data_IF_555402607958
#
_entry.id   IF_555402607958
#
_cell.length_a   1.000
_cell.length_b   1.000
_cell.length_c   1.000
_cell.angle_alpha   90.00
_cell.angle_beta   90.00
_cell.angle_gamma   90.00
#
_symmetry.space_group_name_H-M   'P 1'
#
loop_
_entity.id
_entity.type
_entity.pdbx_description
1 polymer ?
#
# COMPACT_ATOMS: atom_id res chain seq x y z
N UNK A 1 -5.39 0.17 13.99
CA UNK A 1 -4.46 0.94 14.37
C UNK A 1 -5.04 2.28 13.75
N UNK A 2 -4.86 3.54 14.58
CA UNK A 2 -5.31 4.59 14.19
C UNK A 2 -6.12 5.33 15.27
N UNK A 3 -5.81 6.52 15.01
CA UNK A 3 -6.63 7.29 16.17
C UNK A 3 -8.17 7.96 15.33
N UNK A 4 -8.37 7.39 14.05
CA UNK A 4 -9.78 7.98 13.51
C UNK A 4 -10.93 7.83 14.02
N UNK A 5 -12.07 8.53 13.85
CA UNK A 5 -13.51 8.17 14.08
C UNK A 5 -13.41 6.72 13.45
N UNK A 6 -14.22 5.44 13.94
CA UNK A 6 -14.35 4.01 13.12
C UNK A 6 -15.36 4.17 12.47
N UNK A 7 -15.50 3.92 11.07
CA UNK A 7 -16.64 4.02 9.79
C UNK A 7 -16.56 2.22 9.34
N UNK A 8 -17.79 2.37 9.29
CA UNK A 8 -18.51 0.49 8.44
C UNK A 8 -18.04 0.35 7.64
N UNK A 9 -17.29 -0.85 7.36
CA UNK A 9 -16.56 -1.10 6.00
C UNK A 9 -17.67 -1.00 4.63
N UNK A 10 -19.08 -0.69 4.73
CA UNK A 10 -19.86 -0.29 3.67
C UNK A 10 -19.95 1.22 3.46
N UNK A 11 -19.64 1.49 3.76
CA UNK A 11 -19.67 3.34 4.00
C UNK A 11 -18.22 4.02 3.91
N UNK A 12 -17.17 3.08 4.24
CA UNK A 12 -15.76 3.57 4.11
C UNK A 12 -14.95 4.46 2.77
N UNK A 13 -15.35 4.00 1.80
CA UNK A 13 -14.89 4.68 0.53
C UNK A 13 -15.91 5.91 0.31
N UNK A 14 -17.29 5.84 0.59
CA UNK A 14 -18.07 7.07 0.48
C UNK A 14 -17.43 8.15 1.63
N UNK A 15 -17.17 7.41 2.56
CA UNK A 15 -16.94 8.61 4.41
C UNK A 15 -15.35 9.10 3.83
N UNK A 16 -14.42 8.22 2.92
CA UNK A 16 -13.19 8.80 2.77
C UNK A 16 -13.30 10.03 1.20
N UNK A 17 -14.27 9.99 0.87
CA UNK A 17 -14.07 10.74 -0.25
C UNK A 17 -14.63 12.25 0.06
N UNK A 18 -15.49 11.71 1.11
CA UNK A 18 -16.31 12.98 1.78
C UNK A 18 -15.20 13.86 2.82
N UNK A 19 -13.92 13.29 3.08
CA UNK A 19 -13.33 13.24 4.32
C UNK A 19 -12.05 13.83 4.09
N UNK A 20 -11.69 13.95 2.64
CA UNK A 20 -10.46 14.17 2.13
C UNK A 20 -10.21 15.35 1.67
N UNK A 21 -11.11 16.14 0.57
CA UNK A 21 -11.54 17.33 0.85
C UNK A 21 -11.08 18.32 1.74
N UNK A 22 -12.42 17.82 3.02
CA UNK A 22 -12.48 18.89 3.92
C UNK A 22 -11.10 18.45 4.79
N UNK A 23 -10.92 17.96 4.90
CA UNK A 23 -9.10 17.63 5.85
C UNK A 23 -8.43 18.63 4.84
N UNK A 24 -8.04 18.40 3.70
CA UNK A 24 -7.19 19.33 2.80
C UNK A 24 -7.87 20.97 2.88
N UNK A 25 -8.82 21.10 3.38
CA UNK A 25 -9.55 22.44 3.26
C UNK A 25 -9.16 23.17 4.60
N UNK A 26 -9.70 21.81 5.75
CA UNK A 26 -9.01 22.40 6.83
C UNK A 26 -7.74 22.60 7.54
N UNK A 27 -6.44 21.84 6.95
CA UNK A 27 -5.11 22.16 6.95
C UNK A 27 -4.75 23.07 6.10
N UNK A 28 -5.17 24.06 5.49
CA UNK A 28 -5.27 24.88 4.19
C UNK A 28 -4.15 24.74 3.19
N UNK A 29 -4.41 22.96 2.77
CA UNK A 29 -3.42 22.77 1.70
C UNK A 29 -4.32 22.44 0.49
N UNK A 30 -3.92 23.27 -0.47
CA UNK A 30 -4.31 23.07 -1.53
C UNK A 30 -4.36 21.70 -2.43
N UNK A 31 -3.13 21.46 -2.68
CA UNK A 31 -2.43 20.46 -3.79
C UNK A 31 -1.79 19.53 -2.62
N UNK A 32 -1.56 18.39 -3.27
CA UNK A 32 -1.00 16.86 -2.58
C UNK A 32 -0.36 16.45 -4.29
N UNK A 33 0.23 15.53 -3.69
CA UNK A 33 1.15 14.25 -4.39
C UNK A 33 0.66 13.46 -3.52
N UNK A 34 0.18 12.40 -4.28
CA UNK A 34 -0.64 10.84 -3.41
C UNK A 34 0.79 10.20 -3.13
N UNK A 35 0.73 9.01 -2.02
CA UNK A 35 1.68 8.16 -1.98
C UNK A 35 0.74 7.08 -1.54
N UNK A 36 0.74 5.88 -1.78
CA UNK A 36 0.09 4.98 -1.37
C UNK A 36 0.16 3.43 -0.89
N UNK A 37 -0.35 2.35 0.07
CA UNK A 37 0.82 1.47 -0.01
C UNK A 37 -0.39 0.57 0.22
N UNK A 38 -0.26 -0.88 -0.72
CA UNK A 38 -1.34 -1.94 -0.06
C UNK A 38 -2.79 -1.61 -0.68
N UNK A 39 -3.56 -2.18 0.29
CA UNK A 39 -4.87 -1.34 0.92
C UNK A 39 -5.39 -0.17 0.33
N UNK A 40 -4.25 0.57 0.39
CA UNK A 40 -4.71 2.01 0.11
C UNK A 40 -5.12 2.21 -1.13
N UNK A 41 -4.85 1.35 -1.88
CA UNK A 41 -4.73 1.35 -3.70
C UNK A 41 -6.26 1.77 -4.11
N UNK A 42 -7.29 1.11 -3.25
CA UNK A 42 -8.22 1.30 -3.51
C UNK A 42 -8.62 2.50 -3.13
N UNK A 43 -8.67 3.19 -2.29
CA UNK A 43 -9.24 4.17 -1.44
C UNK A 43 -8.25 5.61 -2.57
N UNK A 44 -7.01 5.23 -2.76
CA UNK A 44 -6.60 6.00 -4.27
C UNK A 44 -6.96 6.28 -5.39
N UNK A 45 -7.80 4.88 -5.94
CA UNK A 45 -8.04 4.61 -7.35
C UNK A 45 -9.35 5.74 -6.98
N UNK A 46 -10.56 5.63 -6.26
CA UNK A 46 -11.56 6.57 -6.22
C UNK A 46 -11.16 7.91 -5.57
N UNK A 47 -10.20 8.38 -5.12
CA UNK A 47 -9.88 9.76 -5.08
C UNK A 47 -9.24 10.36 -6.21
N UNK A 48 -8.34 9.86 -7.13
CA UNK A 48 -8.19 9.95 -8.35
C UNK A 48 -9.28 10.27 -9.49
N UNK A 49 -10.14 9.51 -9.03
CA UNK A 49 -11.12 9.16 -9.97
C UNK A 49 -12.50 10.80 -9.26
N UNK A 50 -12.50 10.97 -8.15
CA UNK A 50 -13.35 11.99 -7.76
C UNK A 50 -12.87 13.24 -7.36
N UNK A 51 -11.67 13.16 -6.88
CA UNK A 51 -10.86 14.46 -6.79
C UNK A 51 -9.84 14.77 -6.94
N UNK A 52 -9.25 14.31 -8.28
CA UNK A 52 -8.13 14.79 -9.35
C UNK A 52 -7.86 16.17 -8.82
N UNK A 53 -8.51 16.73 -8.87
CA UNK A 53 -8.27 18.77 -8.84
C UNK A 53 -7.25 18.97 -7.72
N UNK A 54 -7.76 17.88 -6.52
CA UNK A 54 -6.24 18.17 -5.18
C UNK A 54 -5.24 18.02 -5.74
N UNK A 55 -4.50 17.20 -7.05
CA UNK A 55 -3.71 17.40 -7.24
C UNK A 55 -2.93 18.33 -7.90
N UNK A 56 -1.72 18.91 -7.94
CA UNK A 56 -0.88 19.76 -8.42
C UNK A 56 -1.27 19.72 -10.16
N UNK A 57 -1.81 21.18 -10.53
CA UNK A 57 -1.95 20.95 -11.86
C UNK A 57 -0.79 21.17 -12.71
N UNK A 58 0.01 21.44 -12.57
CA UNK A 58 1.93 21.71 -12.86
C UNK A 58 2.75 20.08 -13.16
N UNK A 59 2.03 19.51 -11.67
CA UNK A 59 3.20 18.22 -11.48
C UNK A 59 1.58 16.97 -10.81
N UNK A 60 0.97 17.16 -11.51
CA UNK A 60 -0.22 15.93 -11.11
C UNK A 60 0.73 14.53 -11.11
N UNK A 61 0.96 14.00 -9.44
CA UNK A 61 1.78 13.10 -9.18
C UNK A 61 1.27 11.86 -8.09
N UNK A 62 0.98 10.51 -8.44
CA UNK A 62 0.50 9.45 -7.39
C UNK A 62 1.40 8.47 -7.76
N UNK A 63 1.86 7.98 -5.98
CA UNK A 63 2.96 6.73 -6.34
C UNK A 63 1.61 5.58 -5.76
N UNK A 64 2.02 4.01 -6.12
CA UNK A 64 1.87 3.16 -5.60
C UNK A 64 2.66 2.04 -5.44
N UNK A 65 2.73 1.94 -4.06
CA UNK A 65 3.73 1.12 -3.81
C UNK A 65 2.98 -0.19 -3.05
N UNK A 66 3.80 -1.21 -3.92
CA UNK A 66 2.84 -2.83 -3.52
C UNK A 66 1.24 -2.84 -3.27
N UNK A 67 1.10 -2.09 -4.68
CA UNK A 67 -0.48 -1.88 -4.44
C UNK A 67 -1.24 -3.15 -4.44
N UNK A 68 -2.25 -3.60 -3.51
CA UNK A 68 -3.24 -4.07 -2.92
C UNK A 68 -4.02 -4.64 -4.54
N UNK A 69 -3.78 -6.25 -5.12
CA UNK A 69 -4.77 -6.29 -6.17
C UNK A 69 -5.85 -7.59 -5.62
N UNK A 70 -7.16 -7.16 -5.90
CA UNK A 70 -7.95 -8.20 -5.19
C UNK A 70 -7.75 -9.66 -5.60
N UNK A 71 -8.22 -10.70 -4.50
CA UNK A 71 -7.15 -12.42 -4.78
C UNK A 71 -7.64 -12.97 -5.93
N UNK A 72 -9.41 -12.98 -6.51
CA UNK A 72 -9.84 -13.31 -7.70
C UNK A 72 -8.53 -13.26 -8.74
N UNK A 73 -8.11 -12.27 -8.86
CA UNK A 73 -7.58 -11.58 -10.23
C UNK A 73 -6.00 -12.13 -10.08
N UNK A 74 -5.70 -11.60 -8.18
CA UNK A 74 -3.58 -11.46 -8.12
C UNK A 74 -3.78 -13.43 -7.75
N UNK A 75 -4.40 -13.87 -7.42
CA UNK A 75 -4.34 -15.61 -6.86
C UNK A 75 -2.79 -15.63 -5.73
N UNK A 76 -2.77 -14.27 -5.38
CA UNK A 76 -1.74 -14.34 -4.29
C UNK A 76 -1.57 -15.66 -2.96
N UNK A 77 -0.65 -16.49 -2.91
CA UNK A 77 -0.35 -17.25 -2.21
C UNK A 77 -0.86 -16.79 -0.33
N UNK A 78 -0.53 -15.92 0.28
CA UNK A 78 -0.77 -15.88 1.67
C UNK A 78 -2.31 -15.18 1.60
N UNK A 79 -2.82 -14.11 0.52
CA UNK A 79 -4.13 -13.91 0.76
C UNK A 79 -5.11 -15.22 0.43
N UNK A 80 -4.69 -15.77 -0.45
CA UNK A 80 -5.56 -17.00 -0.36
C UNK A 80 -5.35 -18.53 0.19
N UNK A 81 -4.57 -18.48 1.09
CA UNK A 81 -4.67 -18.71 2.84
C UNK A 81 -5.64 -18.33 3.28
N UNK A 82 -5.15 -17.06 3.87
CA UNK A 82 -6.08 -16.36 4.92
C UNK A 82 -7.63 -16.11 4.75
N UNK A 83 -8.11 -16.33 3.28
CA UNK A 83 -9.14 -16.40 2.73
C UNK A 83 -9.75 -17.96 2.97
N UNK A 84 -9.42 -18.42 3.74
CA UNK A 84 -9.96 -20.09 4.25
C UNK A 84 -9.92 -19.99 5.79
N UNK A 85 -9.81 -18.91 6.89
CA UNK A 85 -9.77 -18.44 8.21
C UNK A 85 -11.48 -18.51 8.21
N UNK A 86 -11.85 -18.98 9.19
CA UNK A 86 -13.24 -17.71 9.37
C UNK A 86 -13.02 -16.75 10.28
N UNK A 87 -14.18 -16.08 9.62
CA UNK A 87 -14.19 -14.58 9.88
C UNK A 87 -13.67 -14.14 11.23
N UNK A 88 -14.39 -15.22 12.30
CA UNK A 88 -14.35 -14.57 14.16
C UNK A 88 -12.73 -14.63 13.86
N UNK A 89 -11.47 -15.17 13.14
CA UNK A 89 -10.37 -15.05 13.41
C UNK A 89 -9.76 -14.14 12.73
N UNK A 90 -10.65 -13.09 12.01
CA UNK A 90 -9.95 -11.90 11.47
C UNK A 90 -10.69 -10.82 12.36
N UNK A 91 -10.97 -11.29 13.22
CA UNK A 91 -11.99 -9.74 14.51
C UNK A 91 -10.85 -9.41 15.40
N UNK A 92 -9.93 -10.28 15.44
CA UNK A 92 -8.44 -10.48 16.38
C UNK A 92 -7.24 -10.26 15.85
N UNK A 93 -6.61 -9.31 15.58
CA UNK A 93 -5.13 -9.27 15.20
C UNK A 93 -4.23 -10.08 15.85
N UNK A 94 -4.05 -10.16 16.89
CA UNK A 94 -3.34 -11.38 18.16
C UNK A 94 -3.64 -12.48 17.31
N UNK A 95 -4.79 -12.93 17.19
CA UNK A 95 -4.99 -14.57 16.33
C UNK A 95 -4.51 -14.89 15.28
N UNK A 96 -4.95 -13.70 14.57
CA UNK A 96 -4.53 -14.12 13.10
C UNK A 96 -2.99 -13.90 13.45
N UNK A 97 -2.38 -13.02 13.75
CA UNK A 97 -0.90 -13.38 13.90
C UNK A 97 -0.17 -14.28 14.37
N UNK A 98 -1.06 -15.39 15.47
CA UNK A 98 -0.97 -16.14 15.87
C UNK A 98 -0.94 -17.43 14.98
N UNK A 99 -1.66 -17.47 14.08
CA UNK A 99 -1.95 -18.47 13.02
C UNK A 99 -0.67 -18.43 11.66
N UNK A 100 -0.75 -16.89 11.42
CA UNK A 100 0.13 -16.87 10.40
C UNK A 100 1.58 -17.78 11.48
N UNK A 101 1.84 -17.20 12.35
CA UNK A 101 3.09 -17.53 12.78
C UNK A 101 3.50 -19.65 13.44
N UNK A 102 2.17 -19.94 13.75
CA UNK A 102 2.37 -21.32 14.15
C UNK A 102 2.00 -21.94 12.87
N UNK A 103 0.85 -21.74 11.98
CA UNK A 103 0.59 -22.57 11.63
C UNK A 103 0.75 -22.63 9.48
N UNK A 104 1.32 -20.89 9.58
CA UNK A 104 1.50 -20.36 8.49
C UNK A 104 3.29 -20.91 8.04
N UNK A 105 3.88 -20.13 8.86
CA UNK A 105 4.98 -20.20 8.88
C UNK A 105 6.61 -21.54 9.01
N UNK A 106 5.72 -22.74 9.90
CA UNK A 106 7.00 -23.81 10.07
C UNK A 106 6.11 -25.05 8.92
N UNK A 107 5.13 -24.83 8.10
CA UNK A 107 5.06 -25.67 7.15
C UNK A 107 6.67 -25.95 6.10
N UNK A 108 7.04 -26.54 5.62
CA UNK A 108 8.38 -26.67 5.12
C UNK A 108 8.46 -26.45 3.75
N UNK A 109 9.71 -25.95 2.82
CA UNK A 109 9.33 -25.44 1.73
C UNK A 109 8.83 -24.21 1.16
N UNK A 110 8.63 -23.28 1.76
CA UNK A 110 8.33 -22.22 0.82
C UNK A 110 8.63 -20.55 0.23
N UNK A 111 7.97 -19.73 -0.61
CA UNK A 111 8.99 -19.06 -1.66
C UNK A 111 9.61 -18.06 -0.56
N UNK A 112 10.54 -17.16 -0.82
CA UNK A 112 11.74 -15.99 -0.14
C UNK A 112 10.80 -15.39 0.18
N UNK A 113 9.57 -14.78 -0.70
CA UNK A 113 8.91 -13.58 -0.24
C UNK A 113 7.66 -13.86 0.99
N UNK A 114 7.65 -15.37 1.47
CA UNK A 114 6.68 -15.31 2.61
C UNK A 114 7.85 -15.66 4.22
N UNK A 115 8.37 -16.08 4.36
CA UNK A 115 9.69 -15.62 5.05
C UNK A 115 10.05 -14.51 5.29
N UNK A 116 9.99 -13.62 4.24
CA UNK A 116 10.40 -12.04 3.99
C UNK A 116 9.16 -11.29 5.13
N UNK A 117 8.22 -11.54 4.58
CA UNK A 117 6.86 -11.01 5.41
C UNK A 117 6.62 -11.22 6.76
N UNK A 118 7.12 -12.31 6.84
CA UNK A 118 7.70 -12.76 8.74
C UNK A 118 8.12 -11.75 9.62
N UNK A 119 9.59 -11.70 8.99
CA UNK A 119 10.19 -10.85 8.90
C UNK A 119 10.42 -9.21 9.13
N UNK A 120 9.24 -8.70 8.45
CA UNK A 120 8.63 -7.39 8.29
C UNK A 120 7.21 -7.19 9.78
N UNK A 121 6.51 -8.10 9.39
CA UNK A 121 5.42 -8.41 10.33
C UNK A 121 6.21 -8.42 11.80
N UNK A 122 7.14 -9.36 11.84
CA UNK A 122 7.77 -9.70 13.37
C UNK A 122 8.86 -9.61 13.37
N UNK A 123 9.41 -8.16 13.67
CA UNK A 123 10.83 -7.81 14.19
C UNK A 123 11.09 -9.19 15.24
N UNK A 124 11.62 -9.64 15.03
CA UNK A 124 11.85 -10.77 16.15
C UNK A 124 12.68 -9.88 17.80
N UNK A 125 11.31 -10.47 18.61
CA UNK A 125 11.57 -9.64 20.59
C UNK A 125 11.87 -11.22 20.66
N UNK A 126 12.29 -12.07 19.82
CA UNK A 126 12.63 -13.48 20.84
C UNK A 126 13.80 -13.78 20.06
N UNK A 127 14.95 -13.99 20.70
CA UNK A 127 16.68 -14.87 20.48
C UNK A 127 15.67 -16.25 20.98
N UNK A 128 15.57 -16.77 19.63
CA UNK A 128 15.47 -18.37 19.84
C UNK A 128 16.70 -18.82 18.98
N UNK A 129 17.85 -19.35 19.57
CA UNK A 129 18.94 -20.17 18.77
C UNK A 129 18.28 -21.25 18.20
N UNK A 130 17.89 -21.35 17.10
CA UNK A 130 17.43 -22.39 15.94
C UNK A 130 18.62 -22.90 15.44
N UNK A 131 20.24 -23.66 15.92
CA UNK A 131 21.15 -23.81 14.82
C UNK A 131 20.22 -24.65 13.37
N UNK A 132 21.14 -24.00 12.49
CA UNK A 132 21.23 -24.46 10.74
C UNK A 132 20.02 -23.62 9.78
N UNK A 133 19.22 -22.83 10.52
CA UNK A 133 18.80 -22.08 9.59
C UNK A 133 19.43 -20.53 8.93
N UNK A 134 20.09 -20.24 7.60
CA UNK A 134 20.46 -19.21 7.44
C UNK A 134 19.17 -18.26 7.07
N UNK A 135 18.98 -17.57 8.18
CA UNK A 135 17.90 -16.56 8.10
C UNK A 135 18.45 -15.54 7.70
N UNK A 136 18.23 -15.14 6.32
CA UNK A 136 18.35 -13.72 5.46
C UNK A 136 18.26 -12.57 6.34
N UNK A 137 19.22 -11.39 6.06
CA UNK A 137 19.63 -10.99 7.26
C UNK A 137 18.12 -10.20 7.90
N UNK A 138 18.33 -10.44 8.79
CA UNK A 138 17.22 -9.35 9.45
C UNK A 138 17.78 -8.02 9.68
N UNK A 139 16.93 -7.18 8.99
CA UNK A 139 17.08 -5.65 8.63
C UNK A 139 17.57 -5.02 10.25
N UNK A 140 18.52 -4.56 10.32
CA UNK A 140 18.89 -3.83 11.49
C UNK A 140 18.17 -2.31 11.58
N UNK A 141 17.66 -2.17 13.13
CA UNK A 141 17.21 -0.83 13.44
C UNK A 141 17.46 0.15 12.30
N UNK A 142 18.90 0.29 12.66
CA UNK A 142 19.21 1.72 12.02
C UNK A 142 19.18 1.39 10.41
N UNK A 143 19.31 0.40 9.80
CA UNK A 143 18.85 -0.08 7.91
C UNK A 143 17.51 0.43 7.70
N UNK A 144 16.57 0.40 8.94
CA UNK A 144 15.14 0.72 8.45
C UNK A 144 14.78 1.95 8.76
N UNK A 145 15.39 2.92 10.19
CA UNK A 145 14.78 4.51 9.71
C UNK A 145 15.84 4.98 8.72
N UNK A 146 17.10 4.92 8.90
CA UNK A 146 18.40 5.42 8.26
C UNK A 146 18.46 6.37 9.85
N UNK A 147 18.60 5.73 10.77
CA UNK A 147 18.52 7.08 11.98
C UNK A 147 19.77 6.77 12.68
N UNK A 148 20.64 7.12 13.58
CA UNK A 148 21.49 6.05 14.86
C UNK A 148 20.41 5.80 16.05
N UNK A 149 21.19 4.33 16.09
CA UNK A 149 20.85 3.18 16.63
C UNK A 149 19.84 3.94 18.01
N UNK A 150 20.20 5.04 18.79
CA UNK A 150 19.33 5.28 19.91
C UNK A 150 17.79 5.59 19.42
N UNK A 151 17.97 6.85 18.18
CA UNK A 151 16.67 7.07 17.28
C UNK A 151 15.75 5.64 17.18
N UNK A 152 16.54 5.21 16.19
CA UNK A 152 16.08 3.57 15.87
C UNK A 152 15.02 2.93 17.29
N UNK A 153 15.98 3.03 18.45
CA UNK A 153 15.44 1.91 19.36
C UNK A 153 13.97 3.11 20.06
N UNK A 154 14.34 3.99 19.74
CA UNK A 154 13.28 4.72 20.44
C UNK A 154 12.26 4.48 19.53
N UNK A 155 11.87 4.82 18.23
CA UNK A 155 11.00 4.80 17.82
C UNK A 155 10.43 3.37 17.36
N UNK A 156 11.24 2.27 17.44
CA UNK A 156 10.46 0.61 17.79
C UNK A 156 9.53 0.49 18.79
N UNK A 157 10.23 1.22 20.40
CA UNK A 157 9.75 1.19 21.18
C UNK A 157 8.53 1.74 21.27
N UNK A 158 8.62 3.20 20.71
CA UNK A 158 6.78 3.62 20.46
C UNK A 158 6.36 3.51 19.27
N UNK A 159 6.73 2.44 18.48
CA UNK A 159 5.69 1.92 17.43
C UNK A 159 4.68 0.86 18.46
N UNK A 160 5.74 0.06 19.63
CA UNK A 160 5.41 -0.83 19.89
C UNK A 160 4.51 -1.04 21.12
N UNK A 161 4.43 0.31 21.85
CA UNK A 161 3.97 0.68 22.48
C UNK A 161 2.16 0.99 21.90
N UNK A 162 2.78 2.23 20.92
CA UNK A 162 1.53 2.67 20.22
C UNK A 162 0.56 1.39 19.70
N UNK A 163 1.33 0.45 18.96
CA UNK A 163 0.74 -0.58 18.32
C UNK A 163 -0.51 -1.61 19.55
N UNK A 164 -0.20 -1.65 20.64
CA UNK A 164 -0.78 -1.91 21.56
C UNK A 164 -1.59 -1.17 22.45
N UNK A 165 -1.81 0.15 22.41
CA UNK A 165 -2.48 0.93 23.24
C UNK A 165 -3.79 1.59 21.92
N UNK A 166 -3.72 1.20 20.90
CA UNK A 166 -4.42 1.47 19.60
C UNK A 166 -6.00 0.74 19.26
N UNK A 167 -6.87 0.61 19.17
CA UNK A 167 -7.68 -0.05 18.69
C UNK A 167 -7.09 -0.61 17.17
N UNK A 168 -7.50 -2.31 17.18
CA UNK A 168 -7.16 -2.77 15.86
C UNK A 168 -8.06 -3.42 14.99
N UNK A 169 -9.40 -2.49 15.36
CA UNK A 169 -10.81 -3.21 14.91
C UNK A 169 -10.89 -2.46 13.47
N UNK A 170 -9.93 -1.25 12.96
CA UNK A 170 -9.31 -1.19 11.88
C UNK A 170 -8.53 -1.91 10.38
N UNK A 171 -7.28 -2.96 11.51
CA UNK A 171 -6.66 -3.65 10.34
C UNK A 171 -6.95 -4.94 10.25
N UNK A 172 -8.46 -5.10 11.08
CA UNK A 172 -8.94 -6.33 11.23
C UNK A 172 -9.90 -6.15 9.82
N UNK A 173 -10.80 -5.03 9.93
CA UNK A 173 -11.92 -4.66 8.76
C UNK A 173 -10.77 -4.54 7.29
N UNK A 174 -9.87 -3.56 7.17
CA UNK A 174 -9.02 -3.69 5.95
C UNK A 174 -8.45 -5.07 5.60
N UNK A 175 -8.40 -6.29 6.49
CA UNK A 175 -8.22 -7.69 6.10
C UNK A 175 -8.72 -8.42 5.90
N UNK A 176 -10.06 -8.14 6.60
CA UNK A 176 -11.17 -8.60 5.66
C UNK A 176 -11.94 -8.22 4.01
N UNK A 177 -11.42 -6.98 4.07
CA UNK A 177 -11.51 -6.05 3.34
C UNK A 177 -11.26 -6.71 1.99
N UNK A 178 -9.65 -6.69 2.14
CA UNK A 178 -8.69 -7.56 1.09
C UNK A 178 -8.43 -8.70 1.37
N UNK A 179 -9.75 -9.76 1.78
CA UNK A 179 -10.09 -11.08 2.44
C UNK A 179 -11.34 -11.10 1.33
N UNK A 180 -12.07 -10.33 0.56
CA UNK A 180 -13.22 -10.71 0.57
C UNK A 180 -14.09 -11.04 1.38
N UNK A 181 -14.24 -10.84 2.77
CA UNK A 181 -14.89 -11.66 3.76
C UNK A 181 -15.72 -10.51 4.51
N UNK A 182 -16.22 -9.63 3.52
CA UNK A 182 -17.14 -9.17 3.86
C UNK A 182 -18.72 -8.72 2.71
N UNK A 183 -19.23 -9.33 2.65
CA UNK A 183 -20.27 -8.90 2.05
C UNK A 183 -21.02 -7.96 1.39
N UNK A 184 -20.90 -7.48 2.15
CA UNK A 184 -21.25 -5.84 1.87
C UNK A 184 -20.02 -4.72 1.85
N UNK A 185 -19.05 -4.97 1.80
CA UNK A 185 -18.01 -4.39 1.06
C UNK A 185 -18.21 -3.40 0.39
N UNK A 186 -17.79 -2.04 -0.06
CA UNK A 186 -18.11 -1.60 -1.07
C UNK A 186 -16.54 -0.90 -1.53
N UNK A 187 -16.04 -1.44 -2.62
CA UNK A 187 -14.69 -0.99 -2.87
C UNK A 187 -14.46 0.53 -3.50
N UNK A 188 -15.97 1.24 -3.82
CA UNK A 188 -16.74 2.16 -4.95
C UNK A 188 -16.07 1.68 -6.30
N UNK A 189 -15.58 2.93 -7.15
CA UNK A 189 -15.38 2.46 -9.01
C UNK A 189 -14.43 0.99 -8.61
N UNK A 190 -13.24 1.12 -7.74
CA UNK A 190 -12.24 0.25 -7.46
C UNK A 190 -12.71 -1.11 -7.43
N UNK A 191 -14.10 -1.36 -7.31
CA UNK A 191 -14.58 -2.35 -7.19
C UNK A 191 -13.99 -3.37 -8.75
N UNK A 192 -13.79 -2.80 -9.37
CA UNK A 192 -13.19 -2.73 -10.89
C UNK A 192 -11.91 -1.72 -11.67
N UNK A 193 -10.31 -2.14 -10.84
CA UNK A 193 -9.53 -1.63 -11.24
C UNK A 193 -9.33 -1.24 -12.43
N UNK A 194 -9.76 -1.93 -13.34
CA UNK A 194 -9.33 -1.68 -15.01
C UNK A 194 -10.51 -0.67 -15.73
N UNK A 195 -11.70 -1.04 -15.52
CA UNK A 195 -12.75 0.32 -15.61
C UNK A 195 -12.12 1.26 -15.00
N UNK A 196 -12.19 1.25 -13.83
CA UNK A 196 -11.92 2.83 -12.79
C UNK A 196 -10.69 3.70 -13.04
N UNK A 197 -9.80 2.46 -13.73
CA UNK A 197 -8.32 3.32 -14.41
C UNK A 197 -8.65 3.86 -15.87
N UNK A 198 -9.59 3.30 -16.35
CA UNK A 198 -9.78 3.74 -17.85
C UNK A 198 -10.60 5.30 -17.50
N UNK A 199 -11.71 5.31 -16.38
CA UNK A 199 -12.40 5.75 -16.36
C UNK A 199 -11.15 7.83 -15.68
N UNK A 200 -10.57 7.12 -15.04
CA UNK A 200 -9.16 8.23 -14.48
C UNK A 200 -8.79 8.61 -15.39
N UNK A 201 -8.27 8.00 -16.29
CA UNK A 201 -8.00 8.68 -17.79
C UNK A 201 -8.45 9.14 -18.59
N UNK A 202 -9.69 9.20 -18.75
CA UNK A 202 -10.98 9.80 -19.45
C UNK A 202 -11.15 11.32 -18.87
N UNK A 203 -11.03 11.20 -17.07
CA UNK A 203 -11.04 12.55 -17.08
C UNK A 203 -10.21 13.18 -16.43
N UNK A 204 -8.88 12.85 -16.36
CA UNK A 204 -7.62 13.71 -16.52
C UNK A 204 -7.84 14.21 -17.64
N UNK A 205 -7.65 13.66 -19.49
CA UNK A 205 -7.99 13.60 -20.62
C UNK A 205 -9.11 15.30 -20.67
N UNK A 206 -10.03 15.43 -19.84
CA UNK A 206 -10.99 15.98 -19.84
C UNK A 206 -10.67 17.48 -19.26
N UNK A 207 -10.30 17.60 -18.14
CA UNK A 207 -9.40 18.25 -17.59
C UNK A 207 -8.32 18.97 -18.17
N UNK A 208 -7.33 18.46 -18.45
CA UNK A 208 -6.61 18.90 -19.64
C UNK A 208 -6.97 20.09 -21.00
N UNK A 209 -7.88 19.02 -21.29
CA UNK A 209 -9.20 19.63 -22.18
C UNK A 209 -9.52 21.08 -22.14
N UNK A 210 -9.76 21.32 -20.35
CA UNK A 210 -10.40 22.52 -19.98
C UNK A 210 -9.32 23.21 -19.05
N UNK A 211 -8.06 23.07 -19.12
CA UNK A 211 -7.18 23.98 -18.32
C UNK A 211 -5.83 23.12 -19.23
N UNK A 212 -5.44 23.72 -20.20
CA UNK A 212 -4.27 24.01 -21.28
C UNK A 212 -3.14 23.73 -20.48
N UNK A 213 -2.99 24.34 -18.82
CA UNK A 213 -1.69 24.38 -18.36
C UNK A 213 -1.50 23.24 -17.21
N UNK A 214 -2.65 22.20 -17.53
CA UNK A 214 -2.90 21.36 -16.37
C UNK A 214 -1.88 20.05 -16.98
N UNK A 215 -0.93 19.65 -16.60
CA UNK A 215 0.46 18.45 -16.90
C UNK A 215 -0.44 17.13 -17.10
N UNK A 216 0.02 16.42 -17.88
CA UNK A 216 -0.33 14.82 -17.45
C UNK A 216 -0.26 14.37 -16.27
N UNK A 217 -1.49 13.40 -15.62
CA UNK A 217 -1.15 12.67 -14.46
C UNK A 217 -0.13 11.69 -14.53
N UNK A 218 1.15 11.65 -14.22
CA UNK A 218 2.18 11.12 -13.56
C UNK A 218 1.77 9.73 -12.44
N UNK A 219 1.96 8.48 -13.03
CA UNK A 219 1.61 7.48 -11.94
C UNK A 219 3.07 6.34 -12.04
N UNK A 220 3.38 6.40 -10.49
CA UNK A 220 4.79 5.61 -10.36
C UNK A 220 4.24 4.65 -10.04
N UNK A 221 3.82 2.82 -10.48
CA UNK A 221 4.03 1.77 -9.33
C UNK A 221 5.38 1.32 -9.10
N UNK A 222 5.33 1.13 -7.90
CA UNK A 222 6.39 -0.03 -7.47
C UNK A 222 6.22 -1.00 -6.57
N UNK A 223 7.13 -2.06 -6.98
CA UNK A 223 6.44 -3.33 -6.81
C UNK A 223 7.82 -3.87 -5.72
N UNK A 224 7.65 -5.07 -4.82
CA UNK A 224 8.34 -5.72 -4.35
C UNK A 224 9.22 -7.29 -5.53
N UNK A 225 10.56 -7.66 -4.63
CA UNK A 225 10.96 -8.56 -6.12
C UNK A 225 10.07 -9.75 -5.04
N UNK A 226 9.46 -9.69 -3.61
CA UNK A 226 9.69 -10.76 -2.93
C UNK A 226 8.08 -10.56 -2.34
N UNK A 227 6.81 -10.29 -3.36
CA UNK A 227 5.21 -9.86 -2.96
C UNK A 227 4.51 -11.01 -2.59
N UNK A 228 4.20 -11.66 -1.56
CA UNK A 228 3.22 -12.51 -1.05
C UNK A 228 2.09 -12.10 -1.29
N UNK A 229 1.63 -10.60 -0.84
CA UNK A 229 0.36 -10.29 -0.86
C UNK A 229 -0.38 -10.16 -2.00
N UNK A 230 0.41 -10.09 -3.33
CA UNK A 230 -0.30 -9.35 -4.87
C UNK A 230 0.43 -10.57 -5.59
N UNK A 231 1.70 -11.16 -5.35
CA UNK A 231 2.18 -12.28 -6.40
C UNK A 231 2.38 -11.35 -7.61
N UNK A 232 2.89 -12.23 -8.23
CA UNK A 232 3.78 -11.86 -10.00
C UNK A 232 2.05 -11.68 -10.54
N UNK A 233 1.69 -11.87 -10.52
CA UNK A 233 -0.09 -12.11 -11.55
C UNK A 233 -0.96 -10.95 -11.07
N UNK A 234 -0.70 -10.21 -9.92
CA UNK A 234 -1.35 -8.89 -9.47
C UNK A 234 -0.03 -7.91 -9.45
N UNK A 235 0.93 -7.93 -9.87
CA UNK A 235 2.18 -6.58 -10.47
C UNK A 235 1.27 -6.74 -11.77
N UNK A 236 1.45 -7.57 -12.66
CA UNK A 236 1.57 -7.77 -13.83
C UNK A 236 -0.50 -7.12 -14.40
N UNK A 237 -1.19 -7.45 -13.66
CA UNK A 237 -2.27 -7.33 -13.96
C UNK A 237 -2.47 -5.04 -14.00
N UNK A 238 -1.98 -5.34 -12.39
CA UNK A 238 -2.23 -3.55 -12.14
C UNK A 238 -1.37 -2.91 -13.39
N UNK A 239 0.04 -3.10 -13.83
CA UNK A 239 0.55 -2.80 -14.91
C UNK A 239 0.15 -2.31 -16.28
N UNK A 240 -0.46 -3.95 -16.43
CA UNK A 240 -1.35 -3.60 -17.66
C UNK A 240 -2.54 -2.47 -17.57
N UNK A 241 -3.22 -2.52 -16.61
CA UNK A 241 -4.40 -1.52 -16.41
C UNK A 241 -3.90 -0.41 -16.99
N UNK A 242 -2.27 0.03 -16.55
CA UNK A 242 -2.25 1.45 -16.65
C UNK A 242 -1.39 1.61 -18.26
N UNK A 243 -1.05 0.00 -18.70
CA UNK A 243 -0.28 0.61 -20.21
C UNK A 243 -1.47 0.26 -21.37
N UNK A 244 -2.17 1.05 -21.62
CA UNK A 244 -3.08 1.24 -22.47
C UNK A 244 -2.05 2.54 -23.71
N UNK A 245 -2.38 2.37 -25.01
CA UNK A 245 -1.95 3.60 -25.64
C UNK A 245 -2.73 4.43 -25.80
N UNK A 246 -4.30 4.16 -25.55
CA UNK A 246 -5.36 5.07 -25.44
C UNK A 246 -4.70 6.21 -24.24
N UNK A 247 -3.84 5.74 -23.24
CA UNK A 247 -3.51 6.71 -22.01
C UNK A 247 -2.14 7.91 -21.90
N UNK A 248 -1.93 7.59 -23.07
CA UNK A 248 -0.70 8.10 -23.34
C UNK A 248 -0.25 9.91 -23.00
N UNK A 249 -1.30 10.13 -23.97
CA UNK A 249 -2.00 11.24 -24.11
C UNK A 249 -2.55 12.24 -22.98
N UNK A 250 -2.79 11.52 -21.77
CA UNK A 250 -3.02 12.32 -20.42
C UNK A 250 -2.69 11.83 -19.36
N UNK A 251 -1.93 10.80 -19.59
CA UNK A 251 -0.77 9.75 -18.79
C UNK A 251 0.46 9.50 -18.77
N UNK A 252 1.14 10.18 -17.59
CA UNK A 252 2.34 9.23 -17.62
C UNK A 252 2.86 7.99 -16.87
N UNK A 253 2.60 6.43 -17.24
CA UNK A 253 2.72 5.34 -15.99
C UNK A 253 4.50 4.98 -16.16
N UNK A 254 4.88 4.62 -15.53
CA UNK A 254 5.97 4.18 -14.76
C UNK A 254 6.21 3.05 -13.57
N UNK A 255 6.69 2.41 -13.90
CA UNK A 255 6.57 0.77 -12.65
C UNK A 255 8.36 0.77 -12.76
N UNK A 256 8.49 0.19 -11.28
CA UNK A 256 9.53 -0.27 -10.96
C UNK A 256 9.84 -1.43 -9.76
N UNK A 257 10.50 -2.20 -9.55
CA UNK A 257 10.53 -3.27 -9.10
C UNK A 257 11.81 -3.22 -7.97
N UNK A 258 11.69 -3.57 -6.34
CA UNK A 258 12.60 -3.31 -5.74
C UNK A 258 12.83 -4.95 -5.30
N UNK A 259 13.75 -5.52 -5.80
CA UNK A 259 14.30 -7.17 -6.21
C UNK A 259 14.71 -7.50 -4.63
N UNK A 260 15.24 -6.46 -3.58
CA UNK A 260 16.02 -6.78 -1.96
C UNK A 260 14.67 -6.79 -0.98
N UNK A 261 13.29 -5.84 -1.70
CA UNK A 261 12.19 -5.90 -0.59
C UNK A 261 10.95 -6.90 -0.65
N UNK A 262 10.65 -7.09 0.14
CA UNK A 262 8.86 -7.42 0.21
C UNK A 262 7.57 -6.27 0.21
N UNK A 263 6.44 -6.84 0.34
CA UNK A 263 4.93 -6.38 0.19
C UNK A 263 5.21 -4.65 1.37
N UNK A 264 6.10 -5.16 3.12
CA UNK A 264 5.95 -4.17 3.44
C UNK A 264 7.47 -3.41 3.67
N UNK A 265 8.58 -4.01 3.51
CA UNK A 265 10.11 -3.60 3.81
C UNK A 265 10.08 -2.55 2.25
N UNK A 266 9.26 -2.85 1.21
CA UNK A 266 9.48 -1.48 0.43
C UNK A 266 8.77 -0.08 1.06
N UNK A 267 8.61 -0.22 1.90
CA UNK A 267 7.85 1.11 2.78
C UNK A 267 9.11 2.30 3.60
N UNK A 268 9.06 0.22 4.38
CA UNK A 268 9.67 0.73 5.92
C UNK A 268 11.21 0.82 5.47
N UNK A 269 12.07 0.21 4.39
CA UNK A 269 13.48 -0.21 4.32
C UNK A 269 13.94 1.04 3.71
N UNK A 270 15.13 2.00 4.54
CA UNK A 270 15.65 2.94 4.04
C UNK A 270 16.70 2.48 3.20
N UNK A 271 17.04 1.60 3.02
CA UNK A 271 18.05 1.39 1.92
C UNK A 271 17.87 0.73 0.78
N UNK A 272 16.93 -0.27 0.58
CA UNK A 272 16.33 -0.97 0.20
C UNK A 272 14.89 -1.15 -0.61
N UNK A 273 13.70 0.20 -0.01
CA UNK A 273 13.14 0.31 -0.12
C UNK A 273 12.84 1.35 -0.78
N UNK A 274 11.69 1.63 -1.32
CA UNK A 274 11.48 2.79 -2.28
C UNK A 274 10.73 4.13 -1.66
N UNK A 275 10.74 4.29 -0.73
CA UNK A 275 10.21 5.44 0.08
C UNK A 275 10.98 6.83 -0.17
N UNK A 276 12.57 6.35 0.70
CA UNK A 276 13.14 7.52 0.23
C UNK A 276 13.19 8.39 -1.44
N UNK A 277 13.40 7.13 -2.53
CA UNK A 277 13.44 7.57 -4.08
C UNK A 277 11.82 7.93 -4.20
N UNK A 278 10.81 7.75 -3.95
CA UNK A 278 9.79 8.70 -4.48
C UNK A 278 9.60 9.77 -3.73
N UNK A 279 10.19 10.23 -2.46
CA UNK A 279 9.95 11.37 -1.69
C UNK A 279 11.37 12.21 -3.00
N UNK A 280 12.83 11.92 -3.44
CA UNK A 280 13.36 12.25 -4.04
C UNK A 280 12.39 12.26 -5.79
N UNK A 281 11.53 11.65 -6.10
CA UNK A 281 11.08 11.79 -7.19
C UNK A 281 9.99 13.23 -7.59
N UNK A 282 9.56 13.27 -5.92
CA UNK A 282 8.19 14.34 -5.62
C UNK A 282 9.46 15.45 -5.59
N UNK A 283 10.92 15.47 -4.95
CA UNK A 283 11.34 16.85 -4.62
C UNK A 283 11.40 17.00 -6.58
N UNK A 284 11.82 16.17 -7.54
CA UNK A 284 12.37 16.22 -8.40
C UNK A 284 11.64 17.00 -8.95
N UNK A 285 10.79 16.65 -9.16
CA UNK A 285 9.16 17.35 -10.35
C UNK A 285 9.20 18.96 -9.72
N UNK A 286 9.38 19.24 -8.34
CA UNK A 286 9.23 20.49 -7.65
C UNK A 286 10.65 21.62 -8.23
N UNK A 287 11.98 20.68 -8.57
CA UNK A 287 13.07 21.43 -9.27
C UNK A 287 13.33 21.86 -10.60
N UNK A 288 12.44 21.08 -11.41
CA UNK A 288 12.61 20.83 -12.47
C UNK A 288 11.50 22.57 -12.97
N UNK A 289 11.14 23.58 -12.18
CA UNK A 289 10.50 24.46 -11.96
C UNK A 289 11.67 25.92 -12.45
N UNK A 290 12.69 25.89 -12.25
CA UNK A 290 13.51 26.80 -12.32
C UNK A 290 14.44 26.74 -13.66
#
# INVERSE_FOLDING_TARGET
>A
MGGSTPVDINIRIKVWLETVPVLLQKLEIKHVNIMTHSAGAIYTLNTLLHHSSILNPKTPFVAFLAPYVPLTISGATLPTLLSRLPVGMLDSWADLNTFINNKIMPTTSWSSGLLSFAASVFPSSASTDLPGTEVSPSMTQTERYGVDKETAKAIDSLLMKYRFAEDTHGINDEAKLCLGKCDNADWGEAQDYAACIRSIAQKERTLQQQDTRRAKLKVEAVFSGSDVMIGKRGQEYFEQSWQHDEFRECLDFSTKTYSKANHDSLVIDYEKGALRNVFKSIAGLERGRN
#
